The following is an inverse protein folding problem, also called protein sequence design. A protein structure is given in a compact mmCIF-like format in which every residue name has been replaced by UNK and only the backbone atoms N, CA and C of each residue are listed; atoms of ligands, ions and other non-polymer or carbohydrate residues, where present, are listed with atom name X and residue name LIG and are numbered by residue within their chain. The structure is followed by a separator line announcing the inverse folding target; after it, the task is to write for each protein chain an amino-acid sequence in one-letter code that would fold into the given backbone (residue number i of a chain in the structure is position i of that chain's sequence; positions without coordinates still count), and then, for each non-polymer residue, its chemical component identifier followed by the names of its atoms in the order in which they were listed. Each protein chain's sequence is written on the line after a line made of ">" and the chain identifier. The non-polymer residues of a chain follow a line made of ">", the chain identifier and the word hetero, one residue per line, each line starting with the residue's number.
data_IF_125943434754
#
_entry.id   IF_125943434754
#
_cell.length_a   1.000
_cell.length_b   1.000
_cell.length_c   1.000
_cell.angle_alpha   90.00
_cell.angle_beta   90.00
_cell.angle_gamma   90.00
#
_symmetry.space_group_name_H-M   'P 1'
#
loop_
_entity.id
_entity.type
_entity.pdbx_description
1 polymer ?
#
# COMPACT_ATOMS: atom_id res chain seq x y z
N UNK A 1 4.27 -4.25 2.68
CA UNK A 1 4.30 -3.92 0.83
C UNK A 1 2.80 -3.80 0.29
N UNK A 2 1.83 -3.06 0.55
CA UNK A 2 0.66 -3.00 0.13
C UNK A 2 0.39 -2.42 -1.33
N UNK A 3 1.44 -1.93 -1.81
CA UNK A 3 1.23 -1.49 -3.07
C UNK A 3 1.92 -2.61 -4.61
N UNK A 4 2.86 -2.73 -4.27
CA UNK A 4 3.61 -3.98 -5.11
C UNK A 4 4.14 -5.23 -4.71
N UNK A 5 3.75 -5.76 -5.73
CA UNK A 5 4.59 -6.98 -5.92
C UNK A 5 6.31 -6.83 -6.50
N UNK A 6 6.97 -7.85 -6.39
CA UNK A 6 7.85 -8.21 -6.86
C UNK A 6 8.24 -8.14 -8.52
N UNK A 7 7.16 -9.16 -8.55
CA UNK A 7 6.63 -9.23 -10.29
C UNK A 7 6.09 -7.96 -10.77
N UNK A 8 6.05 -6.98 -10.64
CA UNK A 8 5.46 -5.98 -10.82
C UNK A 8 6.59 -4.67 -11.27
N UNK A 9 8.00 -5.40 -11.17
CA UNK A 9 8.90 -4.51 -11.68
C UNK A 9 9.27 -5.45 -13.14
N UNK A 10 10.05 -4.61 -13.93
CA UNK A 10 9.82 -4.87 -15.37
C UNK A 10 11.31 -5.61 -14.66
N UNK A 11 12.59 -4.87 -14.73
CA UNK A 11 13.79 -5.87 -14.77
C UNK A 11 13.54 -6.50 -13.70
N UNK A 12 14.44 -7.34 -13.92
CA UNK A 12 15.15 -9.12 -12.72
C UNK A 12 15.39 -8.21 -11.89
N UNK A 13 16.77 -7.77 -11.87
CA UNK A 13 17.37 -6.44 -10.57
C UNK A 13 16.63 -6.44 -10.03
N UNK A 14 15.62 -5.43 -10.10
CA UNK A 14 14.57 -4.99 -9.57
C UNK A 14 13.61 -5.96 -8.58
N UNK A 15 13.60 -6.70 -9.12
CA UNK A 15 12.56 -7.95 -8.74
C UNK A 15 12.95 -8.79 -7.70
N UNK A 16 14.44 -8.87 -7.84
CA UNK A 16 15.41 -9.86 -6.96
C UNK A 16 15.73 -8.76 -5.76
N UNK A 17 15.68 -7.80 -5.83
CA UNK A 17 15.95 -6.49 -5.03
C UNK A 17 14.87 -6.41 -4.02
N UNK A 18 13.54 -6.17 -4.62
CA UNK A 18 12.55 -5.90 -3.58
C UNK A 18 12.03 -6.93 -2.86
N UNK A 19 11.87 -8.82 -3.91
CA UNK A 19 12.15 -9.87 -3.00
C UNK A 19 13.04 -9.84 -1.78
N UNK A 20 14.10 -9.73 -1.79
CA UNK A 20 14.75 -9.39 -0.41
C UNK A 20 14.62 -8.04 0.27
N UNK A 21 14.44 -7.10 -0.23
CA UNK A 21 13.47 -6.07 0.60
C UNK A 21 12.15 -6.51 1.71
N UNK A 22 11.61 -7.63 1.26
CA UNK A 22 10.23 -8.34 1.40
C UNK A 22 10.82 -9.23 2.27
N UNK A 23 11.77 -9.95 2.00
CA UNK A 23 12.25 -10.82 3.07
C UNK A 23 12.76 -10.56 4.38
N UNK A 24 13.61 -9.24 4.30
CA UNK A 24 14.44 -8.93 5.54
C UNK A 24 12.78 -8.22 6.24
N UNK A 25 11.91 -7.65 5.85
CA UNK A 25 11.14 -6.28 6.43
C UNK A 25 10.03 -7.81 7.26
N UNK A 26 9.74 -9.46 6.86
CA UNK A 26 9.20 -10.34 7.44
C UNK A 26 9.95 -11.03 8.58
N UNK A 27 11.18 -10.35 8.50
CA UNK A 27 12.18 -11.02 9.39
C UNK A 27 12.51 -9.78 10.09
N UNK A 28 11.92 -8.91 10.22
CA UNK A 28 12.12 -7.63 11.17
C UNK A 28 13.27 -6.92 10.94
N UNK A 29 14.18 -7.15 10.19
CA UNK A 29 15.10 -6.67 10.13
C UNK A 29 15.45 -5.38 9.41
N UNK A 30 15.89 -4.65 9.45
CA UNK A 30 16.39 -3.03 9.24
C UNK A 30 16.75 -3.12 7.69
N UNK A 31 16.45 -2.32 6.66
CA UNK A 31 16.47 -2.66 5.35
C UNK A 31 17.15 -1.29 5.24
N UNK A 32 18.32 -1.64 4.58
CA UNK A 32 20.01 -0.78 4.27
C UNK A 32 20.84 -1.58 3.26
N UNK A 33 21.92 -0.60 2.52
CA UNK A 33 22.43 -1.01 1.37
C UNK A 33 23.41 -2.46 2.20
N UNK A 34 23.45 -2.75 3.47
CA UNK A 34 24.41 -3.55 3.61
C UNK A 34 23.78 -4.72 3.80
N UNK A 35 22.49 -4.60 4.87
CA UNK A 35 21.71 -5.97 5.07
C UNK A 35 21.03 -6.39 3.49
N UNK A 36 21.04 -5.65 2.59
CA UNK A 36 20.37 -6.03 1.32
C UNK A 36 21.38 -6.39 0.68
N UNK A 37 23.17 -5.94 0.78
CA UNK A 37 23.71 -7.09 -0.22
C UNK A 37 24.42 -7.83 0.50
N UNK A 38 24.29 -8.01 1.93
CA UNK A 38 24.71 -9.35 2.64
C UNK A 38 23.86 -10.60 2.12
N UNK A 39 22.08 -10.26 1.88
CA UNK A 39 21.28 -11.36 1.75
C UNK A 39 21.05 -11.89 0.70
N UNK A 40 21.74 -10.57 -0.22
CA UNK A 40 21.83 -10.64 -2.00
C UNK A 40 23.18 -11.70 -2.26
N UNK A 41 24.37 -11.68 -1.09
CA UNK A 41 25.40 -12.30 -1.27
C UNK A 41 25.10 -13.34 -0.97
N UNK A 42 24.68 -14.24 -0.12
CA UNK A 42 23.96 -15.39 0.87
C UNK A 42 23.38 -16.26 0.13
N UNK A 43 22.40 -15.51 -0.72
CA UNK A 43 21.22 -16.11 -1.63
C UNK A 43 22.41 -16.24 -3.43
N UNK A 44 23.79 -15.98 -3.51
CA UNK A 44 23.86 -15.55 -5.08
C UNK A 44 23.73 -14.93 -5.95
N UNK A 45 22.61 -13.94 -4.98
CA UNK A 45 21.55 -13.21 -6.16
C UNK A 45 22.34 -12.13 -6.69
N UNK A 46 23.47 -11.23 -5.90
CA UNK A 46 24.18 -10.49 -6.14
C UNK A 46 24.74 -9.82 -7.02
N UNK A 47 24.86 -10.06 -8.20
CA UNK A 47 25.30 -9.87 -9.54
C UNK A 47 24.26 -9.92 -10.50
N UNK A 48 23.66 -10.79 -10.35
CA UNK A 48 22.42 -10.55 -11.17
C UNK A 48 20.87 -9.55 -10.60
N UNK A 49 21.73 -8.43 -9.34
CA UNK A 49 20.81 -7.34 -8.64
C UNK A 49 21.85 -6.36 -9.20
N UNK A 50 23.10 -6.24 -9.87
CA UNK A 50 23.84 -5.48 -10.42
C UNK A 50 24.80 -5.08 -9.73
N UNK A 51 25.01 -5.49 -8.62
CA UNK A 51 26.17 -5.71 -7.65
C UNK A 51 25.98 -4.11 -6.49
N UNK A 52 26.87 -3.99 -6.05
CA UNK A 52 26.93 -3.02 -4.84
C UNK A 52 26.94 -1.78 -5.13
N UNK A 53 27.60 -1.43 -6.34
CA UNK A 53 27.16 -0.14 -6.69
C UNK A 53 25.58 0.17 -7.05
N UNK A 54 25.71 -0.53 -7.88
CA UNK A 54 23.78 -0.32 -8.62
C UNK A 54 22.86 -0.23 -7.14
N UNK A 55 23.18 -0.98 -6.58
CA UNK A 55 22.69 -0.66 -4.91
C UNK A 55 22.39 0.52 -4.09
N UNK A 56 23.94 0.93 -4.25
CA UNK A 56 24.41 2.53 -3.61
C UNK A 56 23.67 3.43 -4.42
N UNK A 57 23.95 3.41 -5.69
CA UNK A 57 23.07 4.12 -6.47
C UNK A 57 21.29 4.21 -6.25
N UNK A 58 20.98 3.04 -6.49
CA UNK A 58 19.24 3.49 -5.91
C UNK A 58 18.97 3.85 -4.79
N UNK A 59 19.92 3.66 -4.06
CA UNK A 59 19.42 4.23 -2.32
C UNK A 59 19.88 6.09 -2.58
N UNK A 60 20.95 6.54 -2.95
CA UNK A 60 21.01 7.83 -3.62
C UNK A 60 20.00 8.77 -4.96
N UNK A 61 19.67 7.88 -5.43
CA UNK A 61 18.42 8.40 -6.59
C UNK A 61 17.38 8.66 -6.15
N UNK A 62 16.42 8.62 -4.90
CA UNK A 62 15.53 8.83 -4.86
C UNK A 62 15.29 10.28 -4.01
N UNK A 63 14.77 11.32 -4.30
CA UNK A 63 15.20 12.19 -3.70
C UNK A 63 14.20 12.48 -2.28
N UNK A 64 13.00 11.91 -2.42
CA UNK A 64 12.02 12.27 -0.94
C UNK A 64 11.05 10.93 -1.01
N UNK A 65 11.22 10.33 0.29
CA UNK A 65 9.47 9.01 0.59
C UNK A 65 8.81 9.91 0.81
N UNK A 66 8.56 11.05 0.62
CA UNK A 66 6.85 11.80 0.29
C UNK A 66 6.33 10.91 -0.64
N UNK A 67 6.54 10.84 -1.88
CA UNK A 67 6.04 10.63 -3.17
C UNK A 67 6.47 8.98 -3.48
N UNK A 68 6.21 8.41 -2.53
CA UNK A 68 6.70 6.98 -2.64
C UNK A 68 5.59 6.44 -3.07
N UNK A 69 4.23 7.03 -2.88
CA UNK A 69 3.15 5.97 -3.29
C UNK A 69 2.86 6.42 -4.87
N UNK A 70 2.80 7.84 -5.26
CA UNK A 70 2.75 7.94 -6.08
C UNK A 70 3.66 7.12 -7.50
N UNK A 71 4.93 6.93 -6.84
CA UNK A 71 6.00 5.95 -7.60
C UNK A 71 5.52 4.73 -7.64
N UNK A 72 5.14 4.26 -6.71
CA UNK A 72 4.35 2.31 -6.87
C UNK A 72 3.17 2.46 -7.63
N UNK A 73 2.30 3.64 -7.89
CA UNK A 73 1.16 3.34 -8.60
C UNK A 73 1.63 3.62 -9.76
N UNK A 74 2.77 4.68 -10.42
CA UNK A 74 3.15 4.24 -11.74
C UNK A 74 3.75 2.81 -11.78
N UNK A 75 4.32 1.90 -11.26
CA UNK A 75 4.75 0.35 -11.48
C UNK A 75 4.03 -0.40 -11.76
N UNK A 76 2.99 0.10 -10.55
CA UNK A 76 1.96 -0.72 -10.76
C UNK A 76 1.24 -0.66 -11.79
N UNK A 77 0.45 0.97 -12.61
CA UNK A 77 0.00 0.42 -13.72
C UNK A 77 0.25 0.25 -15.16
N UNK A 78 1.66 0.29 -14.75
CA UNK A 78 2.73 -0.29 -16.00
C UNK A 78 2.91 -2.10 -16.33
N UNK A 79 3.00 -2.44 -14.89
CA UNK A 79 2.95 -4.01 -14.72
C UNK A 79 1.46 -4.74 -14.89
N UNK A 80 0.56 -3.68 -14.92
CA UNK A 80 -1.23 -4.30 -15.41
C UNK A 80 -0.93 -3.99 -17.10
N UNK A 81 -0.87 -3.26 -17.32
CA UNK A 81 -0.52 -3.31 -19.02
C UNK A 81 0.50 -4.32 -19.50
N UNK A 82 1.37 -4.47 -18.87
CA UNK A 82 2.34 -5.39 -19.55
C UNK A 82 1.26 -6.59 -19.65
N UNK A 83 0.80 -7.27 -18.37
CA UNK A 83 -0.01 -8.61 -18.43
C UNK A 83 -1.15 -8.77 -18.82
N UNK A 84 -1.86 -7.84 -19.20
CA UNK A 84 -3.22 -7.53 -20.02
C UNK A 84 -2.20 -7.87 -21.72
N UNK A 85 -1.18 -7.12 -22.29
CA UNK A 85 -0.39 -7.65 -23.79
C UNK A 85 -0.79 -8.95 -23.46
N UNK A 86 0.16 -9.65 -22.18
CA UNK A 86 0.98 -11.31 -22.11
C UNK A 86 -0.54 -11.79 -22.60
N UNK A 87 -1.63 -11.36 -21.49
CA UNK A 87 -2.85 -12.15 -21.76
C UNK A 87 -3.87 -12.13 -23.42
N UNK A 88 -3.89 -11.07 -23.83
CA UNK A 88 -4.16 -10.86 -25.09
C UNK A 88 -3.01 -11.40 -26.15
N UNK A 89 -1.98 -11.66 -25.83
CA UNK A 89 -0.78 -12.62 -26.77
C UNK A 89 -0.89 -14.12 -26.25
N UNK A 90 -1.87 -14.40 -25.23
CA UNK A 90 -1.87 -15.87 -25.02
C UNK A 90 -3.11 -16.49 -25.63
N UNK A 91 -4.07 -15.24 -25.64
CA UNK A 91 -5.47 -15.73 -26.22
C UNK A 91 -5.18 -15.94 -27.66
N UNK A 92 -4.68 -14.83 -28.27
CA UNK A 92 -4.02 -14.85 -29.61
C UNK A 92 -3.12 -16.56 -30.36
N UNK A 93 -2.60 -16.95 -29.54
CA UNK A 93 -1.67 -17.78 -29.73
C UNK A 93 -2.88 -19.20 -29.13
N UNK A 94 -3.54 -19.13 -28.38
CA UNK A 94 -4.73 -19.76 -28.28
C UNK A 94 -5.97 -19.94 -29.48
N UNK A 95 -6.19 -19.24 -30.02
CA UNK A 95 -6.84 -19.21 -30.89
C UNK A 95 -6.32 -19.89 -32.02
N UNK A 96 -5.24 -20.00 -32.25
CA UNK A 96 -4.49 -20.57 -33.69
C UNK A 96 -4.41 -22.25 -32.86
N UNK A 97 -4.35 -22.70 -31.99
CA UNK A 97 -4.51 -23.60 -31.61
C UNK A 97 -5.64 -24.77 -31.58
N UNK A 98 -5.18 -26.04 -32.79
CA UNK A 98 -6.20 -26.78 -33.19
C UNK A 98 -7.14 -27.49 -32.35
N UNK A 99 -6.51 -27.67 -30.83
CA UNK A 99 -6.45 -28.74 -30.34
C UNK A 99 -8.10 -28.47 -29.24
N UNK A 100 -8.57 -27.51 -28.58
CA UNK A 100 -9.61 -27.48 -27.89
C UNK A 100 -10.48 -27.02 -28.52
N UNK A 101 -11.95 -26.93 -27.94
CA UNK A 101 -13.36 -26.79 -28.55
C UNK A 101 -13.50 -25.55 -27.83
N UNK A 102 -13.87 -24.62 -29.63
CA UNK A 102 -14.19 -23.15 -29.24
C UNK A 102 -14.89 -22.20 -28.27
N UNK A 103 -15.76 -23.14 -27.50
CA UNK A 103 -16.46 -22.59 -26.25
C UNK A 103 -15.58 -22.81 -25.16
N UNK A 104 -14.49 -23.79 -24.82
CA UNK A 104 -13.60 -23.44 -23.76
C UNK A 104 -12.46 -22.43 -24.59
N UNK A 105 -12.12 -22.10 -25.40
CA UNK A 105 -10.96 -21.06 -25.60
C UNK A 105 -11.78 -20.00 -25.35
N UNK A 106 -13.11 -19.64 -25.77
CA UNK A 106 -14.00 -18.37 -25.07
C UNK A 106 -13.73 -18.35 -23.30
N UNK A 107 -14.29 -19.61 -23.01
CA UNK A 107 -14.51 -19.49 -21.50
C UNK A 107 -12.68 -19.30 -20.89
N UNK A 108 -12.07 -19.56 -21.46
CA UNK A 108 -10.79 -19.13 -21.32
C UNK A 108 -10.02 -17.82 -20.96
N UNK A 109 -10.30 -17.44 -22.24
CA UNK A 109 -9.95 -16.08 -22.46
C UNK A 109 -11.14 -15.01 -21.63
N UNK A 110 -12.02 -15.30 -21.30
CA UNK A 110 -13.10 -14.72 -20.25
C UNK A 110 -12.31 -14.70 -19.18
N UNK A 111 -11.67 -15.72 -18.19
CA UNK A 111 -11.32 -15.98 -17.66
C UNK A 111 -10.38 -15.34 -16.83
N UNK A 112 -9.24 -15.23 -17.95
CA UNK A 112 -8.22 -14.61 -18.23
C UNK A 112 -8.04 -13.05 -17.99
N UNK A 113 -9.04 -12.58 -18.60
CA UNK A 113 -8.98 -10.89 -18.64
C UNK A 113 -9.79 -10.62 -17.42
N UNK A 114 -10.68 -11.48 -16.72
CA UNK A 114 -11.18 -11.10 -15.65
C UNK A 114 -9.85 -11.42 -14.59
N UNK A 115 -9.00 -12.03 -14.56
CA UNK A 115 -7.89 -11.93 -13.66
C UNK A 115 -6.97 -10.83 -13.45
N UNK A 116 -6.94 -9.98 -14.87
CA UNK A 116 -6.19 -9.42 -14.81
C UNK A 116 -6.84 -8.18 -14.56
N UNK A 117 -8.24 -8.06 -14.65
CA UNK A 117 -9.05 -7.05 -13.89
C UNK A 117 -9.14 -6.89 -12.46
N UNK A 118 -9.24 -7.65 -11.51
CA UNK A 118 -9.28 -8.46 -9.89
C UNK A 118 -8.19 -7.93 -9.11
N UNK A 119 -6.71 -7.91 -9.93
CA UNK A 119 -5.50 -7.33 -9.06
C UNK A 119 -5.45 -5.84 -9.38
N UNK A 120 -6.48 -5.28 -9.49
CA UNK A 120 -7.04 -3.57 -9.93
C UNK A 120 -7.33 -3.40 -8.10
N UNK A 121 -7.99 -4.19 -8.17
CA UNK A 121 -9.12 -4.06 -6.51
C UNK A 121 -9.10 -4.49 -5.53
N UNK A 122 -7.49 -4.98 -5.01
CA UNK A 122 -7.08 -5.30 -3.87
C UNK A 122 -7.00 -4.46 -2.88
N UNK A 123 -7.26 -3.38 -3.44
CA UNK A 123 -6.93 -2.28 -2.41
C UNK A 123 -8.19 -1.71 -1.74
N UNK A 124 -9.76 -2.45 -2.07
CA UNK A 124 -11.03 -1.49 -1.54
C UNK A 124 -11.50 -2.59 -0.41
N UNK A 125 -11.74 -3.69 -0.26
CA UNK A 125 -12.37 -4.40 0.70
C UNK A 125 -12.36 -4.64 2.00
N UNK A 126 -12.26 -4.13 2.63
CA UNK A 126 -12.32 -4.45 4.18
C UNK A 126 -13.69 -5.48 4.74
N UNK A 127 -12.98 -6.88 4.98
CA UNK A 127 -14.44 -7.58 5.17
C UNK A 127 -14.73 -6.78 6.73
N UNK A 128 -16.44 -7.14 6.44
CA UNK A 128 -17.02 -6.31 7.44
C UNK A 128 -17.05 -6.66 9.02
N UNK A 129 -16.69 -8.07 9.18
CA UNK A 129 -15.90 -8.80 10.39
C UNK A 129 -14.85 -7.61 11.03
N UNK A 130 -13.86 -6.90 10.33
CA UNK A 130 -13.06 -6.58 10.76
C UNK A 130 -13.25 -4.85 10.87
N UNK A 131 -14.24 -4.45 10.59
CA UNK A 131 -14.69 -2.93 10.43
C UNK A 131 -15.21 -2.93 11.86
N UNK A 132 -16.41 -4.24 12.09
CA UNK A 132 -16.77 -4.35 13.29
C UNK A 132 -16.37 -4.37 14.65
N UNK A 133 -14.83 -5.48 14.24
CA UNK A 133 -14.02 -5.60 15.60
C UNK A 133 -13.38 -4.50 16.23
N UNK A 134 -12.98 -3.33 15.21
CA UNK A 134 -12.21 -2.18 15.23
C UNK A 134 -13.24 -1.17 15.93
N UNK A 135 -14.48 -1.17 15.40
CA UNK A 135 -16.05 -0.46 16.31
C UNK A 135 -15.80 -0.83 17.50
N UNK A 136 -15.79 -1.85 17.68
CA UNK A 136 -16.33 -2.34 19.21
C UNK A 136 -15.03 -2.58 20.24
N UNK A 137 -13.73 -2.53 19.59
CA UNK A 137 -12.55 -2.39 20.46
C UNK A 137 -12.44 -0.73 21.03
N UNK A 138 -12.82 0.09 20.18
CA UNK A 138 -12.76 1.96 20.45
C UNK A 138 -14.23 1.43 21.41
N UNK A 139 -15.63 1.09 21.15
CA UNK A 139 -16.41 1.19 22.00
C UNK A 139 -16.01 0.46 23.67
N UNK A 140 -15.14 -0.37 23.34
CA UNK A 140 -14.63 -1.09 24.64
C UNK A 140 -13.81 0.06 25.45
N UNK A 141 -12.92 0.74 24.15
CA UNK A 141 -11.95 1.47 25.32
C UNK A 141 -12.37 2.92 25.97
N UNK A 142 -13.62 3.58 25.70
CA UNK A 142 -14.24 4.46 25.62
C UNK A 142 -15.51 3.98 26.63
N UNK A 143 -15.65 2.86 26.92
CA UNK A 143 -16.62 2.27 28.35
C UNK A 143 -15.31 2.28 29.32
N UNK A 144 -14.09 2.03 29.55
CA UNK A 144 -13.36 1.66 30.65
C UNK A 144 -12.68 2.67 30.66
N UNK A 145 -12.50 3.91 30.00
CA UNK A 145 -11.81 5.17 30.65
C UNK A 145 -12.72 6.03 31.82
N UNK A 146 -13.91 6.04 31.37
CA UNK A 146 -15.00 6.17 32.47
C UNK A 146 -14.87 7.58 33.07
N UNK A 147 -14.49 8.22 32.27
CA UNK A 147 -13.85 9.78 32.49
C UNK A 147 -15.37 10.35 31.45
N UNK A 148 -15.99 11.58 31.63
CA UNK A 148 -16.98 12.39 30.54
C UNK A 148 -16.77 13.06 29.50
N UNK A 149 -14.65 12.77 29.44
CA UNK A 149 -14.31 13.51 28.04
C UNK A 149 -13.53 12.30 27.36
N UNK A 150 -13.90 11.70 26.14
CA UNK A 150 -13.35 10.80 25.23
C UNK A 150 -12.20 11.42 24.71
N UNK A 151 -12.27 12.87 24.32
CA UNK A 151 -10.96 12.97 23.44
C UNK A 151 -10.40 14.08 24.61
N UNK A 152 -9.32 14.89 23.92
CA UNK A 152 -8.30 15.61 24.94
C UNK A 152 -9.32 16.88 25.33
N UNK A 153 -9.38 17.21 26.34
CA UNK A 153 -10.16 18.50 26.68
C UNK A 153 -9.48 19.78 26.49
N UNK A 154 -10.53 21.04 26.14
CA UNK A 154 -10.17 21.84 25.81
C UNK A 154 -9.80 22.91 26.84
N UNK A 155 -10.10 22.69 27.65
CA UNK A 155 -10.00 23.15 29.25
C UNK A 155 -11.25 24.50 29.27
N UNK A 156 -12.07 24.54 28.29
CA UNK A 156 -13.37 24.52 28.45
C UNK A 156 -14.77 24.16 29.17
N UNK A 157 -14.95 23.42 30.26
CA UNK A 157 -16.36 22.76 30.54
C UNK A 157 -17.44 22.44 30.02
N UNK A 158 -17.54 23.73 29.33
CA UNK A 158 -19.09 23.69 28.99
C UNK A 158 -18.91 23.45 27.26
N UNK A 159 -17.28 23.15 26.76
CA UNK A 159 -17.41 22.67 25.39
C UNK A 159 -17.07 21.40 25.36
N UNK A 160 -16.50 21.01 26.57
CA UNK A 160 -15.86 19.38 26.59
C UNK A 160 -17.20 19.17 27.20
N UNK A 161 -18.56 19.71 27.29
CA UNK A 161 -19.71 18.92 27.78
C UNK A 161 -19.84 18.82 26.58
N UNK A 162 -20.14 19.53 25.50
CA UNK A 162 -20.73 19.94 24.27
C UNK A 162 -19.90 18.76 22.82
N UNK A 163 -18.93 18.86 22.99
CA UNK A 163 -17.97 17.57 22.21
C UNK A 163 -17.42 16.77 22.27
N UNK A 164 -17.36 16.16 23.83
CA UNK A 164 -16.63 15.54 24.41
C UNK A 164 -15.39 15.41 24.42
N UNK A 165 -14.78 16.21 24.25
CA UNK A 165 -13.43 16.55 23.95
C UNK A 165 -13.01 16.81 22.43
N UNK A 166 -11.67 16.57 21.98
CA UNK A 166 -10.85 16.60 20.62
C UNK A 166 -10.52 15.34 20.45
N UNK A 167 -11.61 15.06 19.08
CA UNK A 167 -10.98 13.62 18.62
C UNK A 167 -9.78 13.79 17.57
N UNK A 168 -8.57 12.86 17.69
CA UNK A 168 -7.49 12.97 16.81
C UNK A 168 -7.87 12.74 15.19
N UNK A 169 -9.10 12.07 15.10
CA UNK A 169 -9.24 12.03 13.50
C UNK A 169 -10.30 12.94 13.20
N UNK A 170 -10.52 14.10 13.88
CA UNK A 170 -11.38 15.45 13.28
C UNK A 170 -10.34 16.63 13.42
N UNK A 171 -11.27 17.16 11.92
CA UNK A 171 -10.55 18.92 11.35
C UNK A 171 -11.34 20.01 12.29
N UNK A 172 -11.29 20.04 13.38
CA UNK A 172 -11.92 21.07 14.07
C UNK A 172 -11.44 22.32 13.43
N UNK A 173 -12.51 23.65 13.17
CA UNK A 173 -12.04 24.67 12.54
C UNK A 173 -13.04 25.91 13.29
N UNK A 174 -12.03 26.41 13.71
CA UNK A 174 -12.58 27.63 14.42
C UNK A 174 -12.74 29.05 13.54
N UNK A 175 -14.14 29.09 13.19
CA UNK A 175 -14.19 30.73 12.34
C UNK A 175 -14.93 31.46 13.54
N UNK A 176 -14.82 32.80 13.04
CA UNK A 176 -15.20 34.14 14.18
C UNK A 176 -14.57 35.32 13.11
N UNK A 177 -15.23 35.75 13.07
CA UNK A 177 -15.14 37.61 12.32
C UNK A 177 -13.32 38.59 12.56
N UNK A 178 -13.20 39.61 11.78
CA UNK A 178 -11.92 39.93 12.13
C UNK A 178 -12.36 40.81 13.75
N UNK A 179 -11.76 40.86 14.66
CA UNK A 179 -11.06 41.44 15.98
C UNK A 179 -12.39 41.04 17.17
N UNK A 180 -12.60 39.59 16.94
CA UNK A 180 -13.29 38.98 18.43
C UNK A 180 -12.25 37.74 18.94
N UNK A 181 -10.81 38.41 18.38
CA UNK A 181 -10.03 37.33 19.21
C UNK A 181 -9.98 35.95 19.33
N UNK A 182 -9.86 35.21 18.15
CA UNK A 182 -9.80 34.05 18.04
C UNK A 182 -8.17 33.49 18.11
N UNK A 183 -7.01 34.49 18.29
CA UNK A 183 -5.71 34.46 18.05
C UNK A 183 -5.56 34.19 19.93
N UNK A 184 -6.65 34.41 20.67
CA UNK A 184 -6.42 34.15 21.81
C UNK A 184 -7.05 32.75 22.57
N UNK A 185 -8.14 31.99 21.98
CA UNK A 185 -8.59 30.64 21.84
C UNK A 185 -7.93 29.66 21.28
N UNK A 186 -6.60 29.80 20.99
CA UNK A 186 -5.46 28.77 20.03
C UNK A 186 -4.70 28.31 21.10
#
# INVERSE_FOLDING_TARGET
>A
MEYLDPSDFYKRSHQIIFQVMVNLNDKDQAIDVVTVSDMLTDQNNLEDAGGIAYIAELAGSVPTAANIVYYAKIVKDKSVLRRLIQTATNIVTNSYGTEDDVETVLDNAERDIMNVAENRNQSGFKPIKDVLNSAFSEIDRLSQDGDEITGLSTGYPELDKITTGLHDDELVILAARPAVGKLRLR
#
